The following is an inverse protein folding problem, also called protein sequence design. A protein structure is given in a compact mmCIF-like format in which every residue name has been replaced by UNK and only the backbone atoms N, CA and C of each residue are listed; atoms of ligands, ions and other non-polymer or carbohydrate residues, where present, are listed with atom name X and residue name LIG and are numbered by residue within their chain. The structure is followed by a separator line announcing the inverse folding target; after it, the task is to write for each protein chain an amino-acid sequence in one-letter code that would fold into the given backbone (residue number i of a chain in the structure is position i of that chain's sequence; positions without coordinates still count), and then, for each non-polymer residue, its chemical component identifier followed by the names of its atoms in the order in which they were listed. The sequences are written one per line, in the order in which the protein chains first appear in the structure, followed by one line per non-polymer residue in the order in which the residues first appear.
data_IF_000440186936
#
_entry.id   IF_000440186936
#
_cell.length_a   1.000
_cell.length_b   1.000
_cell.length_c   1.000
_cell.angle_alpha   90.00
_cell.angle_beta   90.00
_cell.angle_gamma   90.00
#
_symmetry.space_group_name_H-M   'P 1'
#
loop_
_entity.id
_entity.type
_entity.pdbx_description
1 polymer ?
#
# COMPACT_ATOMS: atom_id res chain seq x y z
N UNK A 1 11.59 -30.94 -10.41
CA UNK A 1 11.95 -32.08 -10.24
C UNK A 1 11.63 -33.11 -10.81
N UNK A 2 10.82 -33.27 -11.70
CA UNK A 2 10.73 -34.26 -12.97
C UNK A 2 11.84 -34.15 -13.80
N UNK A 3 12.67 -33.37 -14.27
CA UNK A 3 14.21 -33.44 -15.43
C UNK A 3 14.89 -34.24 -14.44
N UNK A 4 15.09 -33.81 -13.18
CA UNK A 4 16.38 -34.25 -12.12
C UNK A 4 16.10 -35.99 -12.08
N UNK A 5 14.68 -36.32 -12.13
CA UNK A 5 14.74 -37.49 -11.83
C UNK A 5 14.54 -38.21 -13.20
N UNK A 6 14.41 -37.47 -14.15
CA UNK A 6 14.64 -38.45 -15.47
C UNK A 6 16.26 -38.39 -16.14
N UNK A 7 16.47 -37.15 -15.39
CA UNK A 7 18.65 -37.64 -15.29
C UNK A 7 18.73 -38.39 -14.40
N UNK A 8 18.33 -38.87 -13.52
CA UNK A 8 18.87 -39.84 -12.52
C UNK A 8 18.53 -41.36 -12.92
N UNK A 9 17.30 -41.30 -13.96
CA UNK A 9 17.09 -42.59 -14.55
C UNK A 9 17.98 -43.06 -15.72
N UNK A 10 18.36 -41.64 -16.58
CA UNK A 10 18.53 -42.12 -18.01
C UNK A 10 20.20 -42.23 -17.51
N UNK A 11 20.44 -41.42 -15.80
CA UNK A 11 22.64 -41.87 -15.46
C UNK A 11 22.79 -43.61 -14.86
N UNK A 12 21.41 -43.95 -14.53
CA UNK A 12 21.17 -45.74 -14.00
C UNK A 12 21.38 -46.12 -15.19
N UNK A 13 20.31 -46.19 -15.71
CA UNK A 13 20.27 -47.61 -17.17
C UNK A 13 21.33 -47.05 -17.94
N UNK A 14 22.05 -46.34 -18.29
CA UNK A 14 23.15 -45.71 -19.35
C UNK A 14 24.60 -46.76 -18.69
N UNK A 15 24.74 -46.37 -17.04
CA UNK A 15 25.43 -47.23 -16.14
C UNK A 15 25.46 -48.94 -16.67
N UNK A 16 24.48 -49.19 -16.30
CA UNK A 16 23.51 -50.80 -16.44
C UNK A 16 23.96 -51.26 -17.82
N UNK A 17 24.02 -50.51 -18.84
CA UNK A 17 23.97 -51.02 -20.66
C UNK A 17 25.32 -50.91 -21.13
N UNK A 18 26.30 -50.06 -20.22
CA UNK A 18 27.53 -49.79 -20.29
C UNK A 18 28.39 -50.77 -19.81
N UNK A 19 28.06 -51.28 -18.49
CA UNK A 19 28.35 -52.74 -17.82
C UNK A 19 28.07 -53.66 -18.49
N UNK A 20 26.91 -54.62 -18.88
CA UNK A 20 26.60 -54.90 -20.13
C UNK A 20 27.27 -55.26 -21.27
N UNK A 21 27.32 -54.15 -22.07
CA UNK A 21 28.66 -54.15 -23.02
C UNK A 21 29.68 -54.31 -22.93
N UNK A 22 30.29 -53.65 -21.68
CA UNK A 22 31.67 -54.50 -21.11
C UNK A 22 31.48 -56.24 -21.17
N UNK A 23 30.57 -56.41 -20.20
CA UNK A 23 30.66 -57.96 -20.37
C UNK A 23 31.00 -58.49 -20.98
N UNK A 24 29.68 -58.47 -22.59
CA UNK A 24 29.40 -58.92 -23.62
C UNK A 24 30.82 -58.96 -24.24
N UNK A 25 31.25 -57.60 -24.30
CA UNK A 25 32.77 -57.76 -24.99
C UNK A 25 33.92 -58.33 -24.41
N UNK A 26 33.96 -58.65 -23.51
CA UNK A 26 34.89 -59.77 -22.40
C UNK A 26 34.46 -61.26 -22.61
N UNK A 27 32.95 -61.90 -22.92
CA UNK A 27 32.61 -62.81 -23.44
C UNK A 27 32.95 -63.18 -24.52
N UNK A 28 33.32 -62.11 -26.01
CA UNK A 28 33.21 -62.19 -27.08
C UNK A 28 34.58 -62.64 -27.39
N UNK A 29 35.63 -62.21 -26.73
CA UNK A 29 36.74 -61.94 -26.80
C UNK A 29 37.54 -63.49 -26.90
N UNK A 30 36.82 -64.37 -26.30
CA UNK A 30 37.58 -65.87 -26.58
C UNK A 30 37.76 -66.04 -28.24
N UNK A 31 39.15 -66.30 -28.97
CA UNK A 31 39.19 -66.39 -30.14
C UNK A 31 39.38 -67.96 -30.91
N UNK A 32 37.72 -68.08 -31.47
CA UNK A 32 37.84 -69.57 -31.94
C UNK A 32 39.27 -69.32 -32.79
N UNK A 33 40.15 -69.98 -33.13
CA UNK A 33 41.32 -69.91 -33.81
C UNK A 33 40.76 -70.21 -35.49
N UNK A 34 40.83 -68.96 -36.10
CA UNK A 34 40.45 -69.34 -37.77
C UNK A 34 41.61 -70.08 -38.10
N UNK A 35 42.83 -70.14 -38.03
CA UNK A 35 44.00 -70.59 -38.20
C UNK A 35 43.71 -72.50 -37.97
N UNK A 36 43.43 -72.74 -36.62
CA UNK A 36 43.12 -73.78 -36.63
C UNK A 36 42.41 -74.77 -37.26
N UNK A 37 40.93 -73.61 -37.42
CA UNK A 37 40.14 -74.52 -38.33
C UNK A 37 40.50 -74.40 -39.60
N UNK A 38 41.14 -73.67 -40.25
CA UNK A 38 41.97 -74.34 -41.65
C UNK A 38 42.66 -75.01 -41.46
N UNK A 39 43.46 -75.54 -40.66
CA UNK A 39 44.23 -76.58 -40.30
C UNK A 39 43.47 -78.02 -40.36
N UNK A 40 42.30 -78.17 -39.73
CA UNK A 40 41.98 -78.84 -39.41
C UNK A 40 41.01 -79.55 -40.80
N UNK A 41 40.44 -78.28 -41.40
CA UNK A 41 40.33 -78.87 -42.95
C UNK A 41 41.09 -79.33 -43.89
N UNK A 42 42.16 -78.85 -43.73
CA UNK A 42 43.27 -79.47 -44.68
C UNK A 42 43.76 -80.45 -44.26
N UNK A 43 43.57 -81.24 -43.60
CA UNK A 43 43.89 -82.53 -42.46
C UNK A 43 42.79 -83.65 -42.60
N UNK A 44 41.72 -82.92 -42.26
CA UNK A 44 40.74 -83.79 -42.87
C UNK A 44 40.45 -84.45 -44.62
N UNK A 45 40.89 -82.87 -45.32
CA UNK A 45 40.99 -83.22 -46.68
C UNK A 45 42.12 -84.14 -46.99
N UNK A 46 43.71 -84.37 -46.31
CA UNK A 46 44.33 -85.15 -46.33
C UNK A 46 44.09 -86.33 -46.06
N UNK A 47 43.43 -86.86 -44.92
CA UNK A 47 43.09 -87.89 -44.26
C UNK A 47 42.07 -88.63 -45.41
N UNK A 48 40.77 -88.14 -45.83
CA UNK A 48 39.48 -88.67 -47.38
C UNK A 48 41.26 -88.95 -48.52
N UNK A 49 41.91 -88.25 -48.53
CA UNK A 49 42.39 -88.92 -49.81
C UNK A 49 43.15 -89.95 -49.28
N UNK A 50 44.15 -90.15 -48.33
CA UNK A 50 44.65 -91.25 -47.72
C UNK A 50 43.84 -92.56 -47.75
N UNK A 51 42.64 -92.69 -47.20
CA UNK A 51 41.45 -93.33 -47.30
C UNK A 51 41.16 -93.64 -48.59
N UNK A 52 41.11 -92.50 -49.71
CA UNK A 52 40.13 -93.19 -51.13
C UNK A 52 41.52 -94.14 -51.14
N UNK A 53 42.63 -93.88 -51.04
CA UNK A 53 43.52 -94.34 -52.19
C UNK A 53 44.02 -96.02 -51.20
N UNK A 54 43.73 -96.06 -50.21
CA UNK A 54 43.60 -97.02 -48.86
C UNK A 54 42.65 -98.00 -49.54
N UNK A 55 41.70 -97.81 -49.88
CA UNK A 55 39.89 -98.26 -50.26
C UNK A 55 40.24 -98.80 -51.75
N UNK A 56 41.11 -97.94 -52.75
CA UNK A 56 41.53 -98.30 -53.63
C UNK A 56 42.51 -99.58 -54.00
N UNK A 57 43.79 -99.27 -53.25
CA UNK A 57 44.51 -100.67 -53.08
C UNK A 57 43.61 -101.75 -52.39
N UNK A 58 42.97 -101.34 -51.61
CA UNK A 58 42.04 -102.59 -51.45
C UNK A 58 41.14 -103.48 -52.16
N UNK A 59 40.56 -102.61 -53.36
CA UNK A 59 39.84 -103.19 -54.33
C UNK A 59 40.45 -103.73 -55.33
N UNK A 60 42.13 -103.68 -55.51
CA UNK A 60 42.84 -104.07 -56.62
C UNK A 60 43.56 -105.82 -55.96
N UNK A 61 43.72 -105.95 -54.43
CA UNK A 61 44.79 -106.67 -54.09
C UNK A 61 44.05 -108.01 -53.81
N UNK A 62 42.37 -107.76 -53.61
CA UNK A 62 41.33 -109.08 -53.30
C UNK A 62 41.65 -108.90 -51.59
N UNK A 63 40.44 -109.94 -51.37
CA UNK A 63 40.14 -109.85 -50.20
C UNK A 63 40.51 -110.83 -49.31
N UNK A 64 41.92 -111.26 -49.64
CA UNK A 64 42.63 -112.30 -48.69
C UNK A 64 43.77 -112.11 -48.43
N UNK A 65 44.59 -111.83 -47.72
CA UNK A 65 45.85 -111.57 -46.98
C UNK A 65 45.84 -110.37 -45.91
N UNK A 66 46.80 -110.80 -45.13
CA UNK A 66 47.52 -110.25 -44.29
C UNK A 66 47.43 -108.71 -44.41
N UNK A 67 48.29 -108.32 -45.25
CA UNK A 67 47.91 -106.73 -46.04
C UNK A 67 46.79 -106.23 -46.28
N UNK A 68 45.50 -106.83 -46.65
CA UNK A 68 44.19 -106.09 -47.12
C UNK A 68 43.92 -106.18 -45.35
N UNK A 69 43.97 -107.21 -44.54
CA UNK A 69 43.88 -106.99 -43.06
C UNK A 69 44.24 -105.70 -42.04
N UNK A 70 45.50 -104.97 -42.30
CA UNK A 70 46.42 -104.35 -42.37
C UNK A 70 45.79 -102.49 -43.02
N UNK A 71 45.42 -103.01 -43.84
CA UNK A 71 44.26 -101.79 -44.96
C UNK A 71 43.46 -101.03 -44.51
N UNK A 72 42.54 -102.98 -43.84
CA UNK A 72 41.23 -102.27 -43.69
C UNK A 72 41.14 -101.88 -42.20
N UNK A 73 42.33 -102.26 -41.01
CA UNK A 73 42.60 -101.65 -39.87
C UNK A 73 42.97 -99.99 -40.03
N UNK A 74 43.85 -100.05 -40.93
CA UNK A 74 44.23 -98.52 -40.95
C UNK A 74 43.01 -97.69 -41.50
N UNK A 75 42.09 -97.88 -42.31
CA UNK A 75 41.11 -97.31 -42.98
C UNK A 75 40.23 -97.01 -41.71
N UNK A 76 39.66 -97.93 -41.03
CA UNK A 76 39.19 -97.92 -39.84
C UNK A 76 39.71 -96.70 -38.90
N UNK A 77 40.93 -96.56 -38.44
CA UNK A 77 41.60 -95.85 -37.42
C UNK A 77 41.59 -94.07 -38.23
N UNK A 78 41.57 -94.56 -40.04
CA UNK A 78 41.56 -92.96 -40.78
C UNK A 78 39.76 -92.04 -40.64
N UNK A 79 38.94 -93.14 -40.33
CA UNK A 79 37.50 -92.94 -40.20
C UNK A 79 37.40 -92.39 -38.78
N UNK A 80 37.82 -93.38 -37.70
CA UNK A 80 37.66 -92.89 -36.53
C UNK A 80 38.42 -90.87 -36.38
N UNK A 81 39.55 -90.48 -36.94
CA UNK A 81 40.03 -89.66 -37.21
C UNK A 81 39.17 -88.65 -37.78
N UNK A 82 38.57 -89.10 -38.66
CA UNK A 82 37.59 -88.10 -39.60
C UNK A 82 36.59 -87.52 -39.09
N UNK A 83 35.82 -88.82 -38.17
CA UNK A 83 34.69 -88.28 -37.57
C UNK A 83 35.06 -87.40 -36.68
N UNK A 84 35.91 -87.54 -36.01
CA UNK A 84 36.76 -86.64 -35.02
C UNK A 84 37.01 -84.80 -35.13
N UNK A 85 38.00 -85.07 -36.11
CA UNK A 85 37.83 -84.13 -36.71
C UNK A 85 36.64 -83.00 -37.80
N UNK A 86 36.16 -83.84 -38.29
CA UNK A 86 34.59 -83.42 -38.55
C UNK A 86 33.27 -82.77 -37.29
N UNK A 87 33.40 -83.46 -36.00
CA UNK A 87 32.84 -83.17 -35.14
C UNK A 87 33.38 -81.37 -34.89
N UNK A 88 34.71 -81.79 -34.25
CA UNK A 88 35.79 -80.27 -33.99
C UNK A 88 35.47 -79.02 -34.77
N UNK A 89 35.36 -79.52 -36.26
CA UNK A 89 34.93 -77.95 -36.82
C UNK A 89 33.52 -78.26 -36.87
N UNK A 90 32.68 -78.62 -36.69
CA UNK A 90 31.28 -78.54 -36.60
C UNK A 90 30.96 -77.61 -35.37
N UNK A 91 31.52 -78.19 -33.98
CA UNK A 91 31.69 -77.00 -33.07
C UNK A 91 32.34 -75.81 -32.85
N UNK A 92 33.10 -75.32 -33.98
CA UNK A 92 34.17 -74.39 -34.28
C UNK A 92 33.36 -73.73 -35.23
N UNK A 93 32.25 -74.25 -36.24
CA UNK A 93 31.64 -73.44 -37.00
C UNK A 93 30.52 -72.66 -35.98
N UNK A 94 29.65 -73.74 -34.85
CA UNK A 94 28.68 -73.03 -34.27
C UNK A 94 28.92 -72.04 -33.44
N UNK A 95 30.21 -72.07 -32.83
CA UNK A 95 30.43 -71.38 -32.12
C UNK A 95 31.18 -69.98 -33.16
N UNK A 96 31.62 -70.16 -33.58
CA UNK A 96 31.17 -68.66 -34.91
C UNK A 96 30.51 -68.05 -34.98
N UNK A 97 29.37 -68.51 -35.76
CA UNK A 97 28.11 -68.10 -35.40
C UNK A 97 27.35 -67.64 -34.46
N UNK A 98 27.54 -68.45 -32.87
CA UNK A 98 27.20 -67.61 -32.36
C UNK A 98 27.82 -66.11 -31.80
N UNK A 99 29.27 -66.22 -32.31
CA UNK A 99 30.11 -64.99 -31.88
C UNK A 99 29.79 -63.97 -32.96
N UNK A 100 29.33 -64.21 -34.02
CA UNK A 100 28.70 -63.12 -35.07
C UNK A 100 27.44 -62.38 -34.67
N UNK A 101 26.16 -63.43 -34.32
CA UNK A 101 24.93 -62.88 -33.64
C UNK A 101 25.55 -62.42 -32.32
N UNK A 102 26.21 -62.40 -31.29
CA UNK A 102 27.26 -61.65 -30.12
C UNK A 102 27.46 -60.55 -30.59
N UNK A 103 28.53 -60.19 -31.32
CA UNK A 103 29.18 -59.15 -32.30
C UNK A 103 27.82 -58.30 -32.46
N UNK A 104 26.99 -58.27 -33.60
CA UNK A 104 26.15 -57.58 -33.98
C UNK A 104 24.69 -57.20 -32.66
N UNK A 105 24.68 -57.96 -31.53
CA UNK A 105 24.20 -57.61 -30.02
C UNK A 105 25.05 -56.40 -29.58
N UNK A 106 26.31 -56.32 -29.79
CA UNK A 106 27.78 -55.68 -28.70
C UNK A 106 27.08 -54.10 -29.85
N UNK A 107 27.42 -54.15 -30.92
CA UNK A 107 26.66 -53.34 -32.03
C UNK A 107 25.47 -52.57 -31.56
N UNK A 108 24.84 -53.19 -31.67
CA UNK A 108 23.45 -52.09 -31.41
C UNK A 108 23.39 -52.08 -30.07
N UNK A 109 23.97 -52.38 -29.04
CA UNK A 109 24.05 -52.07 -27.26
C UNK A 109 24.73 -50.57 -27.52
N UNK A 110 25.76 -50.83 -28.26
CA UNK A 110 26.89 -49.75 -27.94
C UNK A 110 26.20 -48.21 -28.84
N UNK A 111 25.60 -48.43 -30.14
CA UNK A 111 24.32 -47.66 -30.31
C UNK A 111 23.53 -46.97 -29.28
N UNK A 112 23.23 -47.66 -28.93
CA UNK A 112 22.22 -47.14 -27.99
C UNK A 112 22.73 -46.64 -26.55
N UNK A 113 23.69 -47.06 -26.34
CA UNK A 113 24.75 -46.47 -25.24
C UNK A 113 25.35 -45.01 -25.72
N UNK A 114 25.35 -44.80 -27.29
CA UNK A 114 25.53 -43.70 -27.78
C UNK A 114 24.28 -42.85 -28.22
N UNK A 115 23.15 -42.90 -28.28
CA UNK A 115 21.94 -42.23 -28.46
C UNK A 115 22.07 -41.78 -26.73
N UNK A 116 21.92 -42.87 -25.97
CA UNK A 116 21.66 -42.48 -24.65
C UNK A 116 22.48 -41.24 -23.93
N UNK A 117 23.81 -41.46 -24.30
CA UNK A 117 24.81 -40.43 -23.72
C UNK A 117 24.57 -38.79 -24.40
N UNK A 118 23.87 -39.02 -25.91
CA UNK A 118 23.47 -37.67 -26.34
C UNK A 118 22.21 -37.13 -26.04
N UNK A 119 21.45 -37.63 -25.13
CA UNK A 119 20.19 -37.47 -24.70
C UNK A 119 20.02 -37.03 -23.47
N UNK A 120 21.33 -37.51 -22.88
CA UNK A 120 21.78 -36.83 -21.24
C UNK A 120 22.21 -35.87 -21.21
N UNK A 121 22.70 -35.55 -22.52
CA UNK A 121 23.56 -34.12 -22.21
C UNK A 121 22.46 -33.02 -22.83
N UNK A 122 21.80 -33.65 -24.14
CA UNK A 122 20.56 -32.72 -24.51
C UNK A 122 20.05 -32.38 -23.17
N UNK A 123 19.38 -33.22 -22.09
CA UNK A 123 19.02 -32.79 -21.05
C UNK A 123 19.44 -31.55 -20.08
N UNK A 124 20.99 -32.50 -19.76
CA UNK A 124 21.66 -31.36 -18.84
C UNK A 124 21.42 -30.04 -19.56
N UNK A 125 21.89 -29.66 -20.91
CA UNK A 125 21.54 -28.61 -21.55
C UNK A 125 20.05 -27.92 -21.52
N UNK A 126 19.29 -28.62 -21.53
CA UNK A 126 18.03 -28.00 -21.20
C UNK A 126 17.74 -26.98 -19.51
N UNK A 127 18.00 -28.27 -19.10
CA UNK A 127 17.85 -28.10 -17.26
C UNK A 127 18.83 -26.99 -17.34
N UNK A 128 20.01 -26.79 -17.43
CA UNK A 128 20.66 -25.07 -17.22
C UNK A 128 19.81 -24.15 -18.16
N UNK A 129 19.29 -24.62 -19.42
CA UNK A 129 18.74 -22.76 -20.24
C UNK A 129 17.87 -22.73 -19.36
N UNK A 130 16.83 -23.47 -19.03
CA UNK A 130 15.72 -23.17 -18.09
C UNK A 130 16.01 -23.02 -16.59
N UNK A 131 16.94 -23.17 -16.13
CA UNK A 131 17.80 -22.72 -14.55
C UNK A 131 18.20 -21.29 -15.08
N UNK A 132 18.69 -20.53 -16.23
CA UNK A 132 18.82 -19.30 -16.34
C UNK A 132 18.22 -18.28 -16.68
N UNK A 133 17.44 -19.58 -17.06
CA UNK A 133 16.16 -18.50 -18.04
C UNK A 133 15.35 -18.08 -16.97
N UNK A 134 15.29 -18.74 -15.59
CA UNK A 134 14.44 -18.75 -14.80
C UNK A 134 15.22 -17.47 -13.75
N UNK A 135 16.46 -17.33 -13.68
CA UNK A 135 17.22 -16.79 -12.87
C UNK A 135 17.11 -15.53 -13.24
N UNK A 136 17.46 -15.30 -14.43
CA UNK A 136 17.55 -13.74 -15.07
C UNK A 136 15.73 -13.61 -15.02
N UNK A 137 14.83 -14.61 -15.33
CA UNK A 137 13.46 -13.67 -14.96
C UNK A 137 13.03 -13.05 -13.32
N UNK A 138 13.72 -14.06 -12.82
CA UNK A 138 13.53 -13.59 -11.31
C UNK A 138 14.14 -12.45 -10.92
N UNK A 139 15.50 -12.39 -11.44
CA UNK A 139 16.37 -10.77 -10.80
C UNK A 139 16.01 -9.95 -11.58
N UNK A 140 14.93 -9.85 -12.63
CA UNK A 140 14.46 -8.71 -13.42
C UNK A 140 12.96 -8.63 -12.41
N UNK A 141 12.39 -9.53 -12.15
CA UNK A 141 11.38 -9.38 -11.30
C UNK A 141 11.57 -8.38 -9.81
N UNK A 142 12.45 -9.21 -9.26
CA UNK A 142 12.94 -8.33 -7.99
C UNK A 142 13.58 -7.08 -8.21
N UNK A 143 14.25 -6.88 -9.35
CA UNK A 143 14.67 -5.61 -9.75
C UNK A 143 13.01 -4.05 -10.12
N UNK A 144 12.22 -5.11 -10.54
CA UNK A 144 10.79 -4.04 -10.86
C UNK A 144 10.16 -4.28 -10.07
N UNK A 145 9.87 -4.84 -8.57
CA UNK A 145 9.88 -5.11 -7.03
C UNK A 145 10.46 -3.87 -6.36
N UNK A 146 11.70 -3.85 -6.73
CA UNK A 146 12.26 -2.90 -5.74
C UNK A 146 11.85 -1.71 -6.33
N UNK A 147 11.79 -1.13 -7.29
CA UNK A 147 11.37 0.60 -8.46
C UNK A 147 10.28 0.58 -7.60
N UNK A 148 9.65 -0.51 -7.93
CA UNK A 148 7.99 0.06 -7.69
C UNK A 148 7.83 -0.10 -5.85
N UNK A 149 8.39 -0.47 -4.80
CA UNK A 149 8.26 -0.32 -3.82
C UNK A 149 9.41 1.23 -3.11
N UNK A 150 9.88 1.23 -4.25
CA UNK A 150 11.00 2.44 -3.97
C UNK A 150 9.76 3.44 -3.90
N UNK A 151 9.24 3.47 -5.38
CA UNK A 151 8.37 5.02 -6.08
C UNK A 151 7.05 4.66 -5.13
N UNK A 152 6.17 4.02 -4.33
CA UNK A 152 5.60 3.57 -3.50
C UNK A 152 6.11 4.64 -2.01
N UNK A 153 7.48 3.85 -1.53
CA UNK A 153 7.83 4.81 -0.46
C UNK A 153 7.99 6.05 -0.65
N UNK A 154 8.32 6.54 -2.41
CA UNK A 154 8.49 8.32 -2.55
C UNK A 154 7.21 9.25 -2.40
N UNK A 155 5.88 8.43 -3.34
CA UNK A 155 4.66 8.99 -2.68
C UNK A 155 4.22 9.23 -1.27
N UNK A 156 4.05 7.80 -0.31
CA UNK A 156 4.22 7.91 1.26
C UNK A 156 4.76 8.62 1.57
N UNK A 157 6.01 9.07 1.46
CA UNK A 157 6.81 10.05 2.06
C UNK A 157 6.19 12.00 1.76
N UNK A 158 5.92 11.98 0.48
CA UNK A 158 5.15 12.77 -0.40
C UNK A 158 4.42 13.34 0.39
N UNK A 159 2.79 12.30 0.59
CA UNK A 159 1.51 12.10 0.84
C UNK A 159 1.93 12.57 2.73
N UNK A 160 2.77 12.17 3.23
CA UNK A 160 3.14 12.28 4.97
C UNK A 160 3.56 14.06 4.89
N UNK A 161 4.31 14.21 3.98
CA UNK A 161 4.41 15.98 4.12
C UNK A 161 3.66 16.63 4.00
N UNK A 162 2.81 16.30 2.79
CA UNK A 162 1.88 17.24 2.54
C UNK A 162 0.13 16.88 3.35
N UNK A 163 -0.11 16.21 4.50
CA UNK A 163 -0.40 16.08 5.27
C UNK A 163 -0.32 16.76 6.23
N UNK A 164 0.95 16.50 6.64
CA UNK A 164 1.54 17.33 8.10
C UNK A 164 1.58 19.05 7.79
N UNK A 165 1.63 19.50 6.34
CA UNK A 165 1.88 20.84 6.00
C UNK A 165 0.44 21.32 6.51
N UNK A 166 -1.00 20.42 5.83
CA UNK A 166 -2.52 20.92 5.81
C UNK A 166 -2.45 20.97 7.30
N UNK A 167 -2.22 19.97 7.92
CA UNK A 167 -2.83 20.06 9.19
C UNK A 167 -2.02 20.75 10.32
N UNK A 168 -0.68 21.21 9.69
CA UNK A 168 -0.11 22.64 10.77
C UNK A 168 -1.09 23.90 10.30
N UNK A 169 -1.59 24.28 8.60
CA UNK A 169 -2.11 25.31 8.22
C UNK A 169 -3.58 24.86 9.21
N UNK A 170 -4.70 24.08 8.78
CA UNK A 170 -5.56 23.80 9.82
C UNK A 170 -5.86 24.51 11.04
N UNK A 171 -4.30 24.21 11.97
CA UNK A 171 -3.86 24.16 13.15
C UNK A 171 -4.03 26.32 13.40
N UNK A 172 -3.60 26.51 12.72
CA UNK A 172 -3.29 27.87 12.14
C UNK A 172 -3.99 29.04 12.39
N UNK A 173 -5.43 28.30 11.34
CA UNK A 173 -6.59 28.83 11.06
C UNK A 173 -7.14 28.41 12.24
N UNK A 174 -7.86 27.42 12.50
CA UNK A 174 -8.15 27.39 14.25
C UNK A 174 -8.19 28.66 15.25
N UNK A 175 -6.74 28.49 15.23
CA UNK A 175 -6.39 29.17 16.48
C UNK A 175 -6.33 30.59 16.01
N UNK A 176 -6.94 30.92 15.04
CA UNK A 176 -6.96 32.50 14.64
C UNK A 176 -8.51 32.96 14.85
N UNK A 177 -9.02 31.83 14.38
CA UNK A 177 -10.78 32.15 14.83
C UNK A 177 -10.36 31.72 16.31
N UNK A 178 -10.22 31.21 16.88
CA UNK A 178 -10.37 31.28 18.22
C UNK A 178 -9.85 32.51 19.05
N UNK A 179 -8.57 33.27 18.28
CA UNK A 179 -8.40 34.66 18.95
C UNK A 179 -9.46 35.38 18.33
N UNK A 180 -9.89 35.84 17.38
CA UNK A 180 -11.13 36.39 16.87
C UNK A 180 -12.44 36.48 17.78
N UNK A 181 -12.68 35.68 18.21
CA UNK A 181 -13.58 34.90 19.07
C UNK A 181 -13.03 35.79 20.77
N UNK A 182 -12.24 35.32 21.27
CA UNK A 182 -11.69 36.28 22.45
C UNK A 182 -11.63 37.62 22.26
N UNK A 183 -11.45 38.18 21.32
CA UNK A 183 -11.59 39.55 21.14
C UNK A 183 -13.09 40.04 21.24
N UNK A 184 -13.68 39.31 20.27
CA UNK A 184 -15.22 39.14 20.05
C UNK A 184 -15.97 39.67 21.64
N UNK A 185 -15.19 38.32 22.47
CA UNK A 185 -16.42 38.34 23.98
C UNK A 185 -15.35 39.33 24.69
N UNK A 186 -14.53 40.12 24.58
CA UNK A 186 -13.80 41.21 25.20
C UNK A 186 -14.06 42.70 24.61
N UNK A 187 -14.80 42.80 23.57
CA UNK A 187 -15.63 44.08 22.78
C UNK A 187 -17.33 43.87 23.52
N UNK A 188 -17.82 42.62 23.38
CA UNK A 188 -19.30 42.70 23.77
C UNK A 188 -18.86 42.83 25.39
N UNK A 189 -18.29 42.22 26.29
CA UNK A 189 -17.87 42.64 27.80
C UNK A 189 -17.87 44.21 27.54
N UNK A 190 -16.65 44.71 27.06
CA UNK A 190 -16.56 46.40 27.31
C UNK A 190 -17.98 47.12 26.79
N UNK A 191 -18.81 46.78 25.66
CA UNK A 191 -20.48 46.75 25.69
C UNK A 191 -21.43 46.97 26.71
N UNK A 192 -21.26 45.67 27.12
CA UNK A 192 -22.04 45.39 27.99
C UNK A 192 -21.92 46.50 29.21
N UNK A 193 -20.82 46.35 29.61
CA UNK A 193 -20.39 47.37 30.95
C UNK A 193 -20.08 49.03 30.25
N UNK A 194 -20.45 49.56 29.08
CA UNK A 194 -20.66 50.90 28.68
C UNK A 194 -22.34 51.20 28.86
N UNK A 195 -23.09 49.75 28.43
CA UNK A 195 -24.83 50.46 28.70
C UNK A 195 -24.56 50.10 30.48
N UNK A 196 -24.42 49.69 31.03
CA UNK A 196 -24.40 49.35 32.17
C UNK A 196 -24.26 50.80 33.22
N UNK A 197 -22.80 51.29 32.65
CA UNK A 197 -22.72 53.16 33.32
C UNK A 197 -23.27 54.15 32.80
N UNK A 198 -23.88 54.38 31.30
CA UNK A 198 -24.58 54.74 30.69
C UNK A 198 -25.81 54.63 31.17
N UNK A 199 -26.94 53.31 31.94
CA UNK A 199 -27.76 53.46 32.67
C UNK A 199 -27.68 54.25 34.10
N UNK A 200 -26.63 54.22 34.64
CA UNK A 200 -26.25 54.33 35.77
C UNK A 200 -26.13 56.05 36.09
N UNK A 201 -25.40 56.64 35.07
CA UNK A 201 -24.88 57.93 35.26
C UNK A 201 -26.25 58.74 34.72
N UNK A 202 -27.36 58.57 34.71
CA UNK A 202 -28.91 59.31 34.64
C UNK A 202 -28.71 60.12 36.10
N UNK A 203 -28.67 60.21 36.83
CA UNK A 203 -28.44 60.87 38.05
C UNK A 203 -27.12 61.30 38.79
N UNK A 204 -26.06 61.46 38.51
CA UNK A 204 -24.70 62.10 39.65
C UNK A 204 -23.71 62.19 38.49
N UNK A 205 -23.17 64.03 38.71
CA UNK A 205 -22.67 64.57 37.90
C UNK A 205 -21.06 64.37 38.49
N UNK A 206 -20.10 64.73 37.23
CA UNK A 206 -19.07 65.15 37.27
C UNK A 206 -17.41 64.91 37.89
N UNK A 207 -17.57 63.98 38.77
CA UNK A 207 -16.12 62.97 39.54
C UNK A 207 -15.55 62.06 38.88
N UNK A 208 -15.74 61.69 37.77
CA UNK A 208 -15.05 60.21 37.20
C UNK A 208 -14.74 60.66 35.83
N UNK A 209 -14.39 61.68 34.88
CA UNK A 209 -13.93 61.91 33.68
C UNK A 209 -13.28 60.34 32.94
N UNK A 210 -12.00 60.44 34.16
CA UNK A 210 -10.73 59.66 33.29
C UNK A 210 -11.16 58.03 33.74
N UNK A 211 -11.52 57.52 34.23
CA UNK A 211 -12.30 56.60 34.38
C UNK A 211 -13.38 56.15 33.30
N UNK A 212 -14.37 56.83 32.63
CA UNK A 212 -15.01 56.88 31.23
C UNK A 212 -14.17 56.94 30.06
N UNK A 213 -12.72 58.11 30.10
CA UNK A 213 -12.26 58.31 28.72
C UNK A 213 -11.08 56.99 28.96
N UNK A 214 -10.62 56.29 29.94
CA UNK A 214 -10.19 55.02 29.94
C UNK A 214 -11.50 54.10 29.35
N UNK A 215 -12.38 53.75 29.67
CA UNK A 215 -13.16 52.88 28.99
C UNK A 215 -13.35 53.28 27.68
N UNK A 216 -14.30 54.17 27.29
CA UNK A 216 -13.90 54.85 25.68
C UNK A 216 -13.07 53.98 24.66
N UNK A 217 -11.26 54.64 25.51
CA UNK A 217 -10.34 54.61 24.82
C UNK A 217 -10.26 52.62 24.87
N UNK A 218 -10.29 52.01 26.05
CA UNK A 218 -10.46 50.63 25.38
C UNK A 218 -11.43 50.05 24.64
N UNK A 219 -12.90 50.32 24.60
CA UNK A 219 -14.04 50.18 23.57
C UNK A 219 -13.16 50.68 22.39
N UNK A 220 -12.60 52.02 22.20
CA UNK A 220 -12.06 52.09 20.77
C UNK A 220 -10.81 50.91 20.09
N UNK A 221 -9.74 50.63 20.93
CA UNK A 221 -8.80 49.55 20.97
C UNK A 221 -9.30 48.50 20.52
N UNK A 222 -10.64 48.41 21.28
CA UNK A 222 -10.88 46.34 21.15
C UNK A 222 -11.78 46.56 19.99
N UNK A 223 -12.53 48.14 19.20
CA UNK A 223 -13.34 47.99 17.87
C UNK A 223 -12.22 47.97 16.34
N UNK A 224 -10.93 48.92 16.61
CA UNK A 224 -9.90 48.50 16.22
C UNK A 224 -9.13 47.09 15.87
N UNK A 225 -9.23 46.14 17.01
CA UNK A 225 -8.64 45.65 16.74
C UNK A 225 -9.26 44.26 16.25
N UNK A 226 -10.88 44.16 16.33
CA UNK A 226 -11.89 43.30 16.07
C UNK A 226 -11.93 43.64 14.44
N UNK A 227 -12.00 45.14 14.02
CA UNK A 227 -11.68 45.54 12.30
C UNK A 227 -10.43 44.43 11.46
N UNK A 228 -9.69 44.75 12.56
CA UNK A 228 -8.37 44.31 11.69
C UNK A 228 -8.46 42.87 11.95
N UNK A 229 -8.90 42.00 12.67
CA UNK A 229 -8.96 40.70 12.72
C UNK A 229 -10.36 40.14 11.62
N UNK A 230 -11.28 41.14 11.35
CA UNK A 230 -12.20 40.91 10.83
C UNK A 230 -11.65 40.82 9.27
N UNK A 231 -10.89 41.35 9.15
CA UNK A 231 -9.79 41.75 7.73
C UNK A 231 -9.19 40.84 7.32
N UNK A 232 -8.44 39.95 8.42
CA UNK A 232 -7.48 39.09 7.93
C UNK A 232 -8.19 37.27 8.00
N UNK A 233 -9.94 37.64 8.73
CA UNK A 233 -10.56 36.42 8.14
C UNK A 233 -11.51 36.62 7.41
N UNK A 234 -11.64 37.45 6.77
CA UNK A 234 -12.18 37.35 5.44
C UNK A 234 -10.73 37.32 4.46
N UNK A 235 -9.48 37.80 4.61
CA UNK A 235 -8.54 37.34 3.53
C UNK A 235 -8.37 35.38 3.49
N UNK A 236 -8.52 34.80 5.32
CA UNK A 236 -8.11 33.08 5.42
C UNK A 236 -9.53 32.68 4.81
N UNK A 237 -10.76 33.24 4.55
CA UNK A 237 -11.98 32.80 3.90
C UNK A 237 -11.34 32.31 2.57
N UNK A 238 -11.73 33.60 2.18
CA UNK A 238 -10.98 33.47 0.25
C UNK A 238 -9.56 32.55 0.27
N UNK A 239 -8.91 32.52 0.75
CA UNK A 239 -7.71 31.74 0.50
C UNK A 239 -8.23 29.81 0.94
N UNK A 240 -8.84 29.63 2.02
CA UNK A 240 -9.99 28.60 2.14
C UNK A 240 -10.61 28.21 0.98
N UNK A 241 -11.24 29.19 0.62
CA UNK A 241 -12.13 28.77 -0.33
C UNK A 241 -11.42 28.43 -1.40
N UNK A 242 -10.32 29.34 -2.38
CA UNK A 242 -9.60 28.77 -3.17
C UNK A 242 -8.98 27.80 -3.25
N UNK A 243 -8.12 27.26 -1.93
CA UNK A 243 -7.69 26.00 -1.74
C UNK A 243 -8.64 24.88 -1.51
N UNK A 244 -9.89 24.84 -1.23
CA UNK A 244 -10.79 23.90 -1.56
C UNK A 244 -11.21 23.66 -2.59
N UNK A 245 -11.42 24.54 -3.52
CA UNK A 245 -11.80 24.72 -4.89
C UNK A 245 -10.64 24.10 -6.09
N UNK A 246 -9.35 24.11 -5.75
CA UNK A 246 -8.16 23.82 -6.04
C UNK A 246 -8.10 22.38 -5.63
N UNK A 247 -8.30 21.72 -4.33
CA UNK A 247 -8.57 20.32 -3.62
C UNK A 247 -9.63 19.71 -4.36
N UNK A 248 -10.66 20.02 -4.74
CA UNK A 248 -11.90 19.98 -5.81
C UNK A 248 -11.71 19.15 -6.67
N UNK A 249 -10.69 20.16 -8.04
CA UNK A 249 -10.21 19.52 -9.09
C UNK A 249 -9.66 19.12 -9.24
N UNK A 250 -8.19 18.69 -8.07
CA UNK A 250 -7.40 17.97 -8.28
C UNK A 250 -8.05 16.47 -7.59
N UNK A 251 -9.40 16.47 -6.92
CA UNK A 251 -9.82 15.03 -6.35
C UNK A 251 -10.52 14.34 -7.37
N UNK A 252 -11.16 15.33 -8.50
CA UNK A 252 -11.99 14.84 -9.33
C UNK A 252 -11.18 13.12 -10.56
N UNK A 253 -9.63 13.28 -10.03
CA UNK A 253 -8.78 13.17 -11.34
C UNK A 253 -8.45 12.17 -9.97
N UNK A 254 -8.14 11.92 -8.87
CA UNK A 254 -7.63 10.81 -8.06
C UNK A 254 -7.96 10.64 -7.08
N UNK A 255 -8.96 9.91 -6.11
CA UNK A 255 -10.30 9.72 -5.05
C UNK A 255 -9.47 8.88 -4.32
N UNK A 256 -8.16 9.58 -3.32
CA UNK A 256 -7.61 8.90 -2.46
C UNK A 256 -8.62 9.68 -1.20
N UNK A 257 -8.52 8.32 0.14
CA UNK A 257 -9.54 8.71 1.34
C UNK A 257 -8.40 9.71 1.85
N UNK A 258 -7.63 10.22 1.60
CA UNK A 258 -6.77 11.06 2.47
C UNK A 258 -6.85 12.87 1.82
N UNK A 259 -7.60 13.00 0.74
CA UNK A 259 -8.44 14.49 0.19
C UNK A 259 -9.15 14.43 0.44
N UNK A 260 -10.54 13.42 0.42
CA UNK A 260 -11.46 13.72 1.45
C UNK A 260 -11.58 13.76 3.00
N UNK A 261 -10.39 13.31 3.46
CA UNK A 261 -10.21 13.91 4.88
C UNK A 261 -9.89 15.31 5.26
N UNK A 262 -8.78 15.60 4.03
CA UNK A 262 -8.50 17.16 3.68
C UNK A 262 -9.53 18.04 3.64
N UNK A 263 -9.84 17.33 2.49
CA UNK A 263 -11.55 18.79 1.98
C UNK A 263 -11.81 18.52 3.01
N UNK A 264 -12.67 17.69 3.79
CA UNK A 264 -13.80 17.62 4.74
C UNK A 264 -13.01 18.98 5.92
N UNK A 265 -11.72 18.84 6.66
CA UNK A 265 -11.05 19.42 7.29
C UNK A 265 -11.15 20.89 7.42
N UNK A 266 -10.77 21.21 5.93
CA UNK A 266 -10.77 22.53 5.38
C UNK A 266 -12.27 23.02 5.44
N UNK A 267 -13.24 22.21 5.14
CA UNK A 267 -14.47 23.09 4.75
C UNK A 267 -15.07 22.93 6.52
N UNK A 268 -14.66 22.33 7.49
CA UNK A 268 -15.25 23.05 8.85
C UNK A 268 -14.80 24.11 9.15
N UNK A 269 -13.06 24.19 8.79
CA UNK A 269 -12.58 25.38 9.08
C UNK A 269 -12.92 26.82 8.52
N UNK A 270 -13.25 26.48 7.10
CA UNK A 270 -14.33 27.35 6.23
C UNK A 270 -15.68 27.97 6.80
N UNK A 271 -16.25 26.84 7.42
CA UNK A 271 -17.87 27.16 7.99
C UNK A 271 -17.63 27.84 9.40
N UNK A 272 -16.56 27.58 10.26
CA UNK A 272 -15.86 28.25 11.51
C UNK A 272 -15.49 29.82 11.20
N UNK A 273 -14.66 30.08 10.39
CA UNK A 273 -14.33 31.19 9.63
C UNK A 273 -15.86 32.41 9.55
N UNK A 274 -16.77 31.54 8.53
CA UNK A 274 -17.97 31.88 7.78
C UNK A 274 -18.87 32.63 9.40
N UNK A 275 -18.34 31.75 10.50
CA UNK A 275 -19.91 31.75 11.70
C UNK A 275 -18.35 33.04 12.03
N UNK A 276 -17.81 33.26 12.66
CA UNK A 276 -16.99 34.07 13.33
C UNK A 276 -17.15 35.29 12.30
N UNK A 277 -16.87 35.44 11.40
CA UNK A 277 -17.20 36.92 10.10
C UNK A 277 -18.72 37.39 10.68
N UNK A 278 -19.43 36.59 10.45
CA UNK A 278 -20.46 37.27 10.66
C UNK A 278 -21.05 37.39 11.92
N UNK A 279 -20.57 37.57 13.03
CA UNK A 279 -20.68 37.56 14.68
C UNK A 279 -19.75 38.54 14.52
N UNK A 280 -18.24 38.56 14.02
CA UNK A 280 -17.97 39.97 14.20
C UNK A 280 -18.40 41.06 13.60
N UNK A 281 -18.97 40.94 12.83
CA UNK A 281 -19.90 42.02 11.45
C UNK A 281 -20.92 42.64 12.29
N UNK A 282 -22.29 41.98 12.81
CA UNK A 282 -22.51 42.26 13.29
C UNK A 282 -22.44 43.19 14.04
N UNK A 283 -21.56 42.48 15.44
CA UNK A 283 -20.84 43.25 16.45
C UNK A 283 -20.49 44.51 16.24
N UNK A 284 -19.53 44.79 15.43
CA UNK A 284 -19.00 46.35 14.73
C UNK A 284 -20.07 46.70 14.28
N UNK A 285 -21.14 46.49 13.42
CA UNK A 285 -22.44 47.27 12.84
C UNK A 285 -23.32 47.64 13.82
N UNK A 286 -23.59 47.10 15.08
CA UNK A 286 -24.26 47.30 16.32
C UNK A 286 -23.62 48.74 17.21
N UNK A 287 -21.95 48.48 17.18
CA UNK A 287 -21.78 49.37 17.65
C UNK A 287 -21.18 50.57 16.20
N UNK A 288 -20.74 50.25 15.16
CA UNK A 288 -21.04 51.82 14.89
C UNK A 288 -22.68 52.49 14.83
N UNK A 289 -23.95 51.74 14.84
CA UNK A 289 -25.09 52.25 14.76
C UNK A 289 -25.27 52.95 16.09
N UNK A 290 -24.87 52.64 17.43
CA UNK A 290 -24.51 53.05 18.78
C UNK A 290 -23.44 54.38 18.82
N UNK A 291 -22.95 54.34 18.36
CA UNK A 291 -21.75 55.39 18.35
C UNK A 291 -22.99 56.61 17.47
N UNK A 292 -23.76 56.27 16.17
CA UNK A 292 -23.99 57.17 15.37
C UNK A 292 -25.05 57.85 16.10
N UNK A 293 -25.55 57.35 17.10
CA UNK A 293 -26.96 57.74 17.95
C UNK A 293 -26.45 58.31 19.02
N UNK A 294 -25.19 58.12 19.67
CA UNK A 294 -24.65 59.04 20.62
C UNK A 294 -24.13 60.79 19.83
N UNK A 295 -23.64 59.97 18.69
CA UNK A 295 -23.55 61.66 17.92
C UNK A 295 -24.37 62.34 17.91
N UNK A 296 -25.80 61.65 17.57
CA UNK A 296 -27.08 62.53 17.50
C UNK A 296 -27.50 63.27 18.83
N UNK A 297 -27.60 62.36 19.64
CA UNK A 297 -27.83 62.53 21.14
C UNK A 297 -27.01 63.94 21.66
N UNK A 298 -25.59 63.96 21.51
CA UNK A 298 -24.45 64.82 21.22
C UNK A 298 -24.76 66.30 20.59
N UNK A 299 -25.26 66.19 19.77
CA UNK A 299 -25.94 67.34 18.52
C UNK A 299 -27.00 68.04 19.27
N UNK A 300 -27.82 67.07 19.35
CA UNK A 300 -29.15 68.04 19.52
C UNK A 300 -28.94 68.19 21.00
N UNK A 301 -27.85 67.85 22.41
CA UNK A 301 -27.24 68.67 23.48
C UNK A 301 -26.90 69.65 22.86
N UNK A 302 -25.85 69.86 21.87
CA UNK A 302 -25.34 70.98 21.87
C UNK A 302 -26.41 72.19 21.15
N UNK A 303 -27.38 71.47 19.96
CA UNK A 303 -28.27 72.48 19.75
C UNK A 303 -29.06 73.44 20.71
N UNK A 304 -29.23 72.40 21.71
CA UNK A 304 -30.46 72.82 23.10
C UNK A 304 -29.59 73.92 23.92
N UNK A 305 -28.49 73.55 24.01
CA UNK A 305 -27.54 75.12 24.84
C UNK A 305 -26.99 76.26 24.22
N UNK A 306 -27.36 76.17 22.87
CA UNK A 306 -27.51 77.45 22.03
C UNK A 306 -28.58 78.25 21.41
N UNK A 307 -29.40 77.38 22.30
CA UNK A 307 -31.06 78.22 22.29
C UNK A 307 -30.52 79.55 23.29
N UNK A 308 -31.23 80.89 22.77
CA UNK A 308 -31.09 81.62 23.85
C UNK A 308 -32.25 81.16 24.61
N UNK A 309 -31.70 81.75 26.29
CA UNK A 309 -32.32 81.45 27.13
C UNK A 309 -33.60 83.00 27.51
N UNK A 310 -34.85 82.98 26.60
CA UNK A 310 -35.89 84.18 27.19
C UNK A 310 -35.92 83.61 28.35
N UNK A 311 -35.95 84.68 29.68
CA UNK A 311 -36.46 85.01 30.75
C UNK A 311 -38.41 85.78 30.32
N UNK A 312 -38.78 85.26 31.01
CA UNK A 312 -40.24 85.64 31.75
C UNK A 312 -40.32 87.03 32.46
N UNK A 313 -40.78 88.17 31.83
CA UNK A 313 -40.71 89.38 32.42
C UNK A 313 -42.07 89.32 32.97
N UNK A 314 -41.37 89.80 34.40
CA UNK A 314 -42.93 89.93 35.15
C UNK A 314 -43.26 91.65 35.17
N UNK A 315 -44.31 91.38 34.59
CA UNK A 315 -45.41 93.19 34.28
C UNK A 315 -46.12 92.80 35.75
N UNK A 316 -46.30 93.83 36.87
CA UNK A 316 -47.56 94.09 37.40
C UNK A 316 -47.86 95.49 37.37
N UNK A 317 -48.99 96.03 37.05
CA UNK A 317 -49.49 96.96 37.27
C UNK A 317 -51.35 96.99 36.48
N UNK A 318 -52.49 96.98 37.40
CA UNK A 318 -52.84 97.93 37.69
C UNK A 318 -54.08 97.60 36.57
N UNK A 319 -55.53 98.22 36.44
CA UNK A 319 -56.28 97.67 37.27
C UNK A 319 -57.76 98.05 36.44
N UNK A 320 -58.91 97.31 36.60
CA UNK A 320 -60.56 97.61 36.62
C UNK A 320 -61.43 96.98 36.82
N UNK A 321 -62.24 96.67 37.62
CA UNK A 321 -63.56 96.31 37.90
C UNK A 321 -64.64 95.65 36.65
N UNK A 322 -65.14 94.30 37.21
CA UNK A 322 -66.54 94.76 37.39
C UNK A 322 -66.87 93.18 37.37
N UNK A 323 -67.63 92.66 38.54
CA UNK A 323 -68.68 92.16 39.03
C UNK A 323 -68.45 90.32 38.64
N UNK A 324 -69.00 89.85 39.43
CA UNK A 324 -70.27 89.50 40.27
C UNK A 324 -69.94 87.57 41.20
N UNK A 325 -69.83 87.03 42.34
CA UNK A 325 -70.89 85.91 42.68
C UNK A 325 -69.98 84.50 42.21
N UNK A 326 -69.67 83.93 43.32
CA UNK A 326 -70.89 83.42 44.45
C UNK A 326 -70.06 82.45 45.44
N UNK A 327 -70.40 82.65 46.72
CA UNK A 327 -70.27 81.34 48.05
C UNK A 327 -69.18 80.50 48.35
N UNK A 328 -68.73 81.11 49.57
CA UNK A 328 -68.62 80.30 50.65
C UNK A 328 -67.63 78.69 50.65
N UNK A 329 -66.89 78.77 51.61
CA UNK A 329 -66.42 79.35 52.96
C UNK A 329 -65.94 77.91 54.40
N UNK A 330 -64.71 78.28 54.37
CA UNK A 330 -64.32 77.56 55.30
C UNK A 330 -64.02 76.04 55.84
N UNK A 331 -63.01 75.86 56.34
CA UNK A 331 -62.17 75.82 57.66
C UNK A 331 -61.06 75.02 57.73
N UNK A 332 -59.87 75.26 58.08
CA UNK A 332 -59.11 74.95 59.38
C UNK A 332 -59.65 73.66 60.33
N UNK A 333 -58.59 72.55 59.86
CA UNK A 333 -58.27 72.06 61.21
C UNK A 333 -57.05 71.30 61.26
N UNK A 334 -56.24 71.26 61.81
CA UNK A 334 -55.36 70.13 62.26
C UNK A 334 -55.87 69.31 62.89
N UNK A 335 -55.74 67.48 63.25
CA UNK A 335 -54.99 67.28 64.17
C UNK A 335 -54.70 65.93 64.26
N UNK A 336 -54.04 64.79 64.68
CA UNK A 336 -54.00 63.73 65.40
C UNK A 336 -53.90 62.65 64.60
N UNK A 337 -53.06 61.67 64.47
CA UNK A 337 -52.69 60.38 65.23
C UNK A 337 -52.44 59.67 64.05
N UNK A 338 -51.44 58.71 65.13
CA UNK A 338 -50.73 57.21 64.51
C UNK A 338 -51.23 55.96 64.99
N UNK A 339 -50.60 54.65 65.27
CA UNK A 339 -51.46 54.17 64.00
C UNK A 339 -51.60 52.49 64.77
N UNK A 340 -51.91 51.49 64.22
CA UNK A 340 -51.57 50.29 64.57
C UNK A 340 -51.37 49.51 63.28
N UNK A 341 -50.02 48.93 63.40
CA UNK A 341 -49.55 47.44 63.90
C UNK A 341 -50.31 46.27 63.34
N UNK A 342 -49.64 45.23 63.57
CA UNK A 342 -49.97 43.66 63.67
C UNK A 342 -49.12 43.02 62.19
N UNK A 343 -49.10 41.65 62.14
CA UNK A 343 -48.23 41.37 62.77
C UNK A 343 -47.86 39.70 61.74
N UNK A 344 -46.81 38.94 61.78
CA UNK A 344 -46.14 38.06 61.48
C UNK A 344 -47.28 36.61 60.62
N UNK A 345 -46.51 36.34 59.78
CA UNK A 345 -46.38 34.40 59.75
C UNK A 345 -45.57 34.32 58.60
N UNK A 346 -44.90 32.77 59.54
CA UNK A 346 -43.80 32.32 59.90
C UNK A 346 -43.24 31.34 58.64
N UNK A 347 -42.63 30.45 58.12
CA UNK A 347 -41.57 29.91 57.85
C UNK A 347 -42.29 29.30 56.67
N UNK A 348 -41.07 28.27 55.94
CA UNK A 348 -40.16 27.45 56.16
C UNK A 348 -39.04 27.43 55.22
N UNK A 349 -37.79 27.05 55.99
CA UNK A 349 -36.55 26.32 54.84
C UNK A 349 -36.71 25.15 54.30
N UNK A 350 -36.32 25.00 53.30
CA UNK A 350 -35.26 23.73 52.91
C UNK A 350 -33.89 23.85 52.45
N UNK A 351 -32.91 23.30 53.21
CA UNK A 351 -31.86 22.73 51.99
C UNK A 351 -31.99 21.53 51.38
N UNK A 352 -30.24 21.23 50.23
CA UNK A 352 -28.91 21.02 50.15
C UNK A 352 -29.18 20.76 49.06
N UNK A 353 -27.94 20.87 48.79
CA UNK A 353 -27.68 20.34 47.69
C UNK A 353 -26.04 20.74 46.75
N UNK A 354 -25.56 19.72 46.94
CA UNK A 354 -23.81 19.84 46.22
C UNK A 354 -23.77 19.57 44.83
#
# INVERSE_FOLDING_TARGET
MKLNQQLLFIQRDLACKEALAKQLLENNKSIVDIQEMADNELKIAQLEKEKSELVQKLKQVGNSGKMAEHHRKRVQELEGQLAQLNKKLKEQSNILRMKEREGERIKKLNEEILQMKQMKVKLIRSMREEAEKYRRWRTEKERMCAKLKQQERKKDNELAKIKAMHSKQQIVFKRRVEQAEALNRRLKSALSLRQQVHETKKGKQEEKLEPWLKQEYDLYISLVEARATLSTLLEDRATLQHVLDEMKDSANADPAQIKSDAICGHKEVLEFHTQTITSQEQKIDELKNQIEELLKEMENLKQHQQRPVQQPVIKKTEQSNAEESSVVVKTEDQDENAPPGKLRRTRRLFHMGL
#
